data_IF_429467691576
#
_entry.id   IF_429467691576
#
_cell.length_a   1.000
_cell.length_b   1.000
_cell.length_c   1.000
_cell.angle_alpha   90.00
_cell.angle_beta   90.00
_cell.angle_gamma   90.00
#
_symmetry.space_group_name_H-M   'P 1'
#
loop_
_entity.id
_entity.type
_entity.pdbx_description
1 polymer ?
#
# COMPACT_ATOMS: atom_id res chain seq x y z
N UNK A 1 -17.43 18.50 -9.61
CA UNK A 1 -16.85 18.43 -11.14
C UNK A 1 -15.41 18.60 -11.41
N UNK A 2 -15.09 17.52 -10.69
CA UNK A 2 -13.39 17.51 -11.43
C UNK A 2 -13.74 17.09 -13.10
N UNK A 3 -13.06 17.73 -14.04
CA UNK A 3 -12.74 17.41 -15.30
C UNK A 3 -11.91 17.58 -15.95
N UNK A 4 -10.40 17.70 -15.30
CA UNK A 4 -10.12 17.33 -15.96
C UNK A 4 -9.52 16.26 -17.06
N UNK A 5 -9.21 16.75 -18.21
CA UNK A 5 -9.19 15.81 -18.96
C UNK A 5 -8.39 14.41 -19.77
N UNK A 6 -7.69 14.26 -17.87
CA UNK A 6 -6.73 13.36 -18.26
C UNK A 6 -7.23 12.51 -16.66
N UNK A 7 -8.03 12.71 -15.82
CA UNK A 7 -8.37 12.19 -14.73
C UNK A 7 -8.86 10.79 -15.22
N UNK A 8 -8.37 9.43 -14.31
CA UNK A 8 -8.49 8.52 -14.39
C UNK A 8 -9.86 8.36 -14.17
N UNK A 9 -10.63 7.19 -14.41
CA UNK A 9 -11.95 6.60 -14.41
C UNK A 9 -12.08 5.74 -13.60
N UNK A 10 -13.36 5.62 -12.35
CA UNK A 10 -12.62 4.56 -11.70
C UNK A 10 -12.78 3.10 -12.46
N UNK A 11 -12.24 2.48 -12.38
CA UNK A 11 -11.93 0.92 -12.64
C UNK A 11 -12.97 0.03 -11.82
N UNK A 12 -13.32 -1.26 -12.71
CA UNK A 12 -14.01 -2.17 -11.78
C UNK A 12 -13.45 -2.66 -10.71
N UNK A 13 -14.00 -3.24 -9.56
CA UNK A 13 -13.55 -4.14 -8.78
C UNK A 13 -14.08 -5.41 -8.78
N UNK A 14 -14.19 -6.64 -9.14
CA UNK A 14 -15.04 -8.20 -8.52
C UNK A 14 -16.11 -7.65 -7.38
N UNK A 15 -17.04 -8.01 -7.24
CA UNK A 15 -17.96 -8.26 -6.24
C UNK A 15 -17.58 -9.43 -5.60
N UNK A 16 -17.19 -9.41 -4.12
CA UNK A 16 -16.48 -9.85 -3.48
C UNK A 16 -15.36 -10.30 -3.75
N UNK A 17 -14.70 -9.23 -4.25
CA UNK A 17 -13.04 -9.71 -4.49
C UNK A 17 -12.01 -10.28 -3.31
N UNK A 18 -11.28 -10.87 -4.00
CA UNK A 18 -9.84 -11.29 -3.14
C UNK A 18 -8.80 -9.87 -3.71
N UNK A 19 -8.54 -9.20 -2.64
CA UNK A 19 -7.56 -8.26 -3.33
C UNK A 19 -6.56 -8.50 -1.99
N UNK A 20 -4.93 -8.85 -2.55
CA UNK A 20 -4.05 -8.72 -2.44
C UNK A 20 -3.01 -7.66 -2.01
N UNK A 21 -2.58 -6.96 -1.15
CA UNK A 21 -1.82 -5.77 -0.87
C UNK A 21 -0.26 -6.70 -0.37
N UNK A 22 0.78 -5.42 -0.91
CA UNK A 22 1.91 -6.11 -0.80
C UNK A 22 2.73 -4.18 -0.57
N UNK A 23 3.47 -4.08 -0.60
CA UNK A 23 4.31 -3.01 -0.26
C UNK A 23 5.91 -2.81 0.13
N UNK A 24 6.71 -2.42 -0.82
CA UNK A 24 8.45 -2.51 -0.53
C UNK A 24 8.94 -3.56 -0.46
N UNK A 25 8.30 -4.25 -2.11
CA UNK A 25 8.11 -5.43 -2.33
C UNK A 25 9.17 -5.53 -3.61
N UNK A 26 9.52 -4.92 -4.63
CA UNK A 26 10.37 -4.92 -5.63
C UNK A 26 11.80 -5.27 -5.86
N UNK A 27 12.23 -5.60 -5.09
CA UNK A 27 13.58 -6.29 -4.88
C UNK A 27 14.34 -6.78 -6.01
N UNK A 28 13.57 -7.84 -6.53
CA UNK A 28 13.84 -9.22 -7.31
C UNK A 28 14.42 -9.99 -6.71
N UNK A 29 14.24 -10.42 -5.07
CA UNK A 29 15.32 -10.97 -4.31
C UNK A 29 14.70 -12.13 -4.42
N UNK A 30 14.86 -13.32 -4.46
CA UNK A 30 14.18 -15.08 -4.15
C UNK A 30 13.14 -14.87 -3.12
N UNK A 31 13.54 -13.76 -2.08
CA UNK A 31 12.56 -13.79 -1.05
C UNK A 31 11.31 -13.08 -1.72
N UNK A 32 11.53 -12.27 -2.66
CA UNK A 32 10.43 -11.27 -2.73
C UNK A 32 9.73 -12.26 -3.76
N UNK A 33 9.99 -13.29 -4.73
CA UNK A 33 9.30 -13.78 -5.12
C UNK A 33 8.54 -15.67 -4.31
N UNK A 34 9.68 -15.67 -3.43
CA UNK A 34 8.75 -16.66 -2.25
C UNK A 34 7.37 -16.03 -1.44
N UNK A 35 7.31 -14.75 -1.26
CA UNK A 35 6.29 -13.97 -0.51
C UNK A 35 5.52 -13.87 -1.94
N UNK A 36 5.75 -13.84 -3.20
CA UNK A 36 4.52 -13.79 -4.15
C UNK A 36 3.92 -14.92 -4.11
N UNK A 37 4.25 -15.91 -4.15
CA UNK A 37 4.36 -17.35 -4.51
C UNK A 37 3.00 -17.63 -3.33
N UNK A 38 3.40 -17.33 -1.92
CA UNK A 38 2.68 -17.20 -0.70
C UNK A 38 1.02 -16.37 -1.35
N UNK A 39 1.08 -15.17 -1.90
CA UNK A 39 0.19 -14.37 -1.80
C UNK A 39 -0.90 -14.99 -3.52
N UNK A 40 0.05 -15.63 -4.28
CA UNK A 40 -0.78 -16.00 -5.85
C UNK A 40 -1.20 -17.87 -5.11
N UNK A 41 -1.47 -18.14 -3.69
CA UNK A 41 -2.06 -19.11 -3.17
C UNK A 41 -3.04 -18.80 -2.70
N UNK A 42 -3.11 -17.87 -2.21
CA UNK A 42 -4.54 -17.07 -1.92
C UNK A 42 -6.08 -16.69 -3.39
N UNK A 43 -5.07 -16.62 -4.63
CA UNK A 43 -5.94 -17.25 -5.87
C UNK A 43 -6.25 -15.34 -5.35
N UNK A 44 -5.77 -14.54 -5.70
CA UNK A 44 -6.71 -12.94 -5.65
C UNK A 44 -6.94 -12.75 -6.70
N UNK A 45 -8.06 -11.75 -7.09
CA UNK A 45 -8.57 -11.57 -7.88
C UNK A 45 -8.16 -10.15 -8.39
N UNK A 46 -7.50 -9.19 -7.78
CA UNK A 46 -7.04 -8.28 -7.56
C UNK A 46 -5.09 -8.00 -6.53
N UNK A 47 -3.85 -7.97 -7.28
CA UNK A 47 -2.79 -7.86 -6.42
C UNK A 47 -2.69 -6.18 -6.84
N UNK A 48 -2.10 -5.58 -5.42
CA UNK A 48 -1.94 -3.96 -5.72
C UNK A 48 -0.70 -3.89 -4.94
N UNK A 49 0.29 -2.93 -5.69
CA UNK A 49 1.74 -3.07 -4.83
C UNK A 49 1.19 -1.45 -4.88
N UNK A 50 2.00 -1.01 -3.34
CA UNK A 50 1.83 0.16 -2.80
C UNK A 50 3.73 0.65 -3.36
N UNK A 51 4.28 0.70 -4.20
CA UNK A 51 5.24 1.33 -4.30
C UNK A 51 6.72 0.87 -3.95
N UNK A 52 7.68 1.44 -4.46
CA UNK A 52 9.01 1.39 -3.98
C UNK A 52 9.41 -0.36 -5.07
N UNK A 53 9.84 -0.12 -6.06
CA UNK A 53 10.71 -0.92 -6.94
C UNK A 53 11.90 -0.48 -7.18
N UNK A 54 13.09 -1.62 -6.26
CA UNK A 54 14.39 -1.42 -5.61
C UNK A 54 15.22 -1.37 -6.76
N UNK A 55 16.44 -0.70 -6.67
CA UNK A 55 17.21 0.26 -5.39
C UNK A 55 16.35 1.57 -6.20
N UNK A 56 16.52 1.75 -7.57
CA UNK A 56 16.44 3.87 -8.12
C UNK A 56 15.21 3.27 -9.03
N UNK A 57 13.79 2.45 -9.34
CA UNK A 57 13.21 2.20 -10.38
C UNK A 57 13.60 2.49 -11.68
N UNK A 58 15.19 1.61 -11.70
CA UNK A 58 15.50 1.79 -13.38
C UNK A 58 14.74 1.32 -14.31
N UNK A 59 14.49 0.97 -15.46
CA UNK A 59 13.71 0.04 -16.54
C UNK A 59 14.27 -1.35 -16.41
N UNK A 60 15.45 -1.76 -16.02
CA UNK A 60 15.40 -3.09 -15.64
C UNK A 60 15.30 -3.64 -14.31
N UNK A 61 15.06 -3.00 -13.23
CA UNK A 61 14.01 -2.90 -11.61
C UNK A 61 12.91 -2.92 -12.01
N UNK A 62 12.00 -2.27 -12.67
CA UNK A 62 10.92 -2.19 -13.10
C UNK A 62 10.24 -3.58 -13.99
N UNK A 63 11.07 -3.84 -14.75
CA UNK A 63 11.10 -4.83 -16.15
C UNK A 63 10.84 -5.96 -15.09
N UNK A 64 11.89 -6.34 -14.38
CA UNK A 64 12.64 -7.51 -13.76
C UNK A 64 11.64 -7.94 -12.78
N UNK A 65 12.08 -6.91 -11.74
CA UNK A 65 11.46 -6.98 -10.38
C UNK A 65 9.85 -6.88 -9.99
N UNK A 66 9.66 -6.10 -11.14
CA UNK A 66 7.87 -6.23 -11.08
C UNK A 66 7.28 -6.81 -12.20
N UNK A 67 7.49 -6.10 -13.63
CA UNK A 67 6.36 -6.67 -14.29
C UNK A 67 6.85 -8.54 -15.01
N UNK A 68 7.85 -8.71 -15.14
CA UNK A 68 8.24 -10.38 -15.35
C UNK A 68 8.02 -10.78 -14.10
N UNK A 69 8.17 -10.76 -12.71
CA UNK A 69 8.04 -11.61 -12.03
C UNK A 69 6.23 -11.33 -11.23
N UNK A 70 5.48 -10.87 -11.49
CA UNK A 70 4.27 -10.52 -11.43
C UNK A 70 3.51 -11.40 -12.28
N UNK A 71 3.85 -11.52 -13.46
CA UNK A 71 3.52 -12.09 -14.81
C UNK A 71 3.85 -13.94 -14.62
N UNK A 72 4.84 -14.13 -14.16
CA UNK A 72 5.25 -15.11 -14.13
C UNK A 72 4.25 -15.98 -12.77
N UNK A 73 4.70 -15.95 -11.72
CA UNK A 73 4.15 -16.33 -10.49
C UNK A 73 2.97 -16.10 -10.02
N UNK A 74 2.12 -15.29 -10.77
CA UNK A 74 0.80 -15.16 -10.89
C UNK A 74 0.47 -15.79 -11.99
N UNK A 75 1.36 -16.92 -12.70
CA UNK A 75 0.93 -17.21 -14.01
C UNK A 75 -0.54 -16.54 -15.42
N UNK A 76 0.08 -14.87 -15.30
CA UNK A 76 -1.13 -14.17 -15.65
C UNK A 76 -1.31 -14.54 -16.99
N UNK A 77 -2.12 -14.21 -18.35
CA UNK A 77 -2.32 -14.84 -19.35
C UNK A 77 -3.68 -15.01 -19.90
N UNK A 78 -3.94 -15.36 -20.87
CA UNK A 78 -5.58 -15.54 -21.57
C UNK A 78 -6.11 -16.46 -20.55
N UNK A 79 -6.30 -17.31 -20.19
CA UNK A 79 -6.82 -18.23 -18.84
C UNK A 79 -6.87 -17.90 -17.98
N UNK A 80 -5.92 -16.92 -17.47
CA UNK A 80 -5.62 -16.52 -15.51
C UNK A 80 -5.35 -15.14 -15.50
N UNK A 81 -6.18 -13.85 -16.50
CA UNK A 81 -5.87 -12.78 -16.01
C UNK A 81 -6.26 -12.06 -15.05
N UNK A 82 -5.11 -11.96 -14.27
CA UNK A 82 -4.94 -11.32 -12.96
C UNK A 82 -4.84 -9.88 -13.14
N UNK A 83 -5.32 -8.63 -12.89
CA UNK A 83 -4.54 -7.54 -12.71
C UNK A 83 -4.33 -6.94 -11.52
N UNK A 84 -3.08 -6.47 -12.03
CA UNK A 84 -2.35 -5.80 -10.85
C UNK A 84 -1.85 -4.32 -10.77
N UNK A 85 -2.45 -3.53 -9.92
CA UNK A 85 -2.09 -2.44 -9.75
C UNK A 85 -0.79 -1.77 -8.97
N UNK A 86 0.02 -0.53 -8.99
CA UNK A 86 1.03 -0.52 -9.05
C UNK A 86 1.09 1.09 -8.32
N UNK A 87 1.13 1.80 -7.35
CA UNK A 87 1.76 2.66 -6.81
C UNK A 87 3.60 3.16 -7.12
N UNK A 88 3.55 4.25 -6.86
CA UNK A 88 4.83 4.68 -7.57
C UNK A 88 5.41 5.44 -5.50
N UNK A 89 6.87 4.45 -5.09
CA UNK A 89 7.18 4.93 -4.33
C UNK A 89 8.40 6.09 -4.33
N UNK A 90 9.20 6.38 -3.28
CA UNK A 90 9.89 7.49 -3.23
C UNK A 90 11.80 6.75 -4.61
N UNK A 91 11.82 5.14 -4.30
CA UNK A 91 12.86 4.36 -5.17
C UNK A 91 12.77 4.40 -6.53
N UNK A 92 10.66 4.35 -6.49
CA UNK A 92 10.55 4.95 -8.30
C UNK A 92 10.92 6.25 -9.09
N UNK A 93 10.81 7.16 -8.23
CA UNK A 93 11.42 8.16 -8.49
C UNK A 93 12.74 8.65 -8.82
N UNK A 94 13.42 7.88 -8.52
CA UNK A 94 15.12 8.40 -7.80
C UNK A 94 15.64 8.05 -9.68
N UNK A 95 15.15 7.22 -10.36
CA UNK A 95 15.36 7.65 -12.08
C UNK A 95 14.99 8.80 -13.01
N UNK A 96 13.89 9.25 -11.72
CA UNK A 96 13.29 10.45 -12.75
C UNK A 96 11.54 9.92 -13.16
N UNK A 97 11.29 8.59 -12.82
CA UNK A 97 9.77 7.93 -12.68
C UNK A 97 9.47 7.53 -14.15
N UNK A 98 10.55 8.06 -15.53
CA UNK A 98 10.13 7.80 -16.28
C UNK A 98 10.38 6.20 -16.97
N UNK A 99 10.67 5.05 -16.37
CA UNK A 99 10.85 3.74 -16.18
C UNK A 99 9.42 3.18 -15.39
N UNK A 100 8.88 3.70 -14.07
CA UNK A 100 7.88 3.44 -13.70
C UNK A 100 6.30 3.64 -14.67
N UNK A 101 6.55 5.09 -15.23
CA UNK A 101 5.10 5.13 -16.34
C UNK A 101 5.55 4.45 -17.65
N UNK A 102 6.20 3.85 -18.29
CA UNK A 102 7.12 2.71 -19.21
C UNK A 102 6.62 1.34 -18.77
N UNK A 103 6.94 1.17 -17.70
CA UNK A 103 6.42 -0.31 -16.97
C UNK A 103 5.03 -0.31 -16.63
N UNK A 104 4.14 1.11 -16.33
CA UNK A 104 2.66 1.03 -15.75
C UNK A 104 1.68 0.78 -17.25
N UNK A 105 2.61 1.35 -18.34
CA UNK A 105 1.54 1.21 -19.29
C UNK A 105 1.63 -0.27 -20.16
N UNK A 106 2.45 -1.16 -19.89
CA UNK A 106 2.43 -2.63 -19.56
C UNK A 106 1.76 -3.39 -19.12
N UNK A 107 1.90 -3.30 -17.71
CA UNK A 107 1.36 -3.86 -16.43
C UNK A 107 -0.03 -4.72 -16.50
N UNK A 108 -1.18 -4.02 -17.31
CA UNK A 108 -2.39 -4.57 -17.13
C UNK A 108 -2.76 -4.50 -18.63
N UNK A 109 -2.16 -4.92 -19.72
CA UNK A 109 -2.03 -4.68 -21.44
C UNK A 109 -2.41 -5.92 -21.52
N UNK A 110 -4.00 -6.39 -22.32
CA UNK A 110 -3.99 -7.93 -22.69
C UNK A 110 -3.08 -8.72 -23.37
N UNK A 111 -3.05 -10.02 -23.28
CA UNK A 111 -4.20 -10.84 -21.87
C UNK A 111 -3.90 -10.79 -21.21
N UNK A 112 -3.49 -9.94 -19.78
CA UNK A 112 -2.74 -10.03 -18.66
C UNK A 112 -3.76 -9.64 -17.65
N UNK A 113 -4.71 -8.92 -18.18
CA UNK A 113 -5.92 -8.18 -17.12
C UNK A 113 -7.19 -8.77 -18.31
N UNK A 114 -8.06 -8.67 -17.88
CA UNK A 114 -9.59 -8.50 -17.75
C UNK A 114 -9.69 -6.69 -19.18
N UNK A 115 -10.44 -6.53 -19.75
CA UNK A 115 -10.73 -5.28 -20.47
C UNK A 115 -11.32 -4.07 -19.07
N UNK A 116 -10.93 -2.93 -19.13
CA UNK A 116 -11.08 -2.16 -18.16
C UNK A 116 -10.42 -1.67 -17.03
N UNK A 117 -9.31 -3.00 -17.25
CA UNK A 117 -8.10 -2.73 -16.06
C UNK A 117 -7.39 -2.05 -16.04
N UNK A 118 -6.72 -1.03 -17.04
CA UNK A 118 -5.82 -0.41 -17.48
C UNK A 118 -5.44 0.64 -16.79
N UNK A 119 -4.47 0.65 -16.25
CA UNK A 119 -4.00 1.86 -14.83
C UNK A 119 -3.26 2.50 -15.60
N UNK A 120 -4.14 4.00 -16.29
CA UNK A 120 -3.15 5.58 -16.86
C UNK A 120 -2.68 5.94 -16.20
N UNK A 121 -2.68 5.97 -14.69
CA UNK A 121 -2.27 7.00 -14.05
C UNK A 121 -1.69 6.45 -12.83
N UNK A 122 -0.51 7.26 -11.91
CA UNK A 122 0.19 6.51 -11.05
C UNK A 122 -0.59 6.77 -9.99
N UNK A 123 -2.11 7.28 -9.71
CA UNK A 123 -3.29 6.90 -9.10
C UNK A 123 -4.19 6.29 -9.49
N UNK A 124 -5.35 6.06 -8.71
CA UNK A 124 -6.44 5.20 -9.63
C UNK A 124 -7.76 4.63 -8.26
N UNK A 125 -8.57 4.32 -9.07
CA UNK A 125 -9.78 4.05 -8.04
C UNK A 125 -10.50 2.74 -8.93
N UNK A 126 -10.31 1.95 -7.50
CA UNK A 126 -11.26 0.36 -8.17
C UNK A 126 -12.55 0.58 -7.27
N UNK A 127 -13.77 -0.19 -7.80
CA UNK A 127 -14.91 -0.14 -7.31
C UNK A 127 -16.13 -0.98 -7.51
N UNK A 128 -16.47 -1.57 -6.46
CA UNK A 128 -17.51 -2.55 -6.49
C UNK A 128 -18.62 -2.00 -6.08
N UNK A 129 -19.93 -2.66 -5.81
CA UNK A 129 -20.57 -2.22 -5.62
C UNK A 129 -20.65 -1.66 -4.09
N UNK A 130 -20.23 -2.31 -2.74
CA UNK A 130 -20.19 -2.11 -1.57
C UNK A 130 -18.54 -1.32 -1.35
N UNK A 131 -17.66 -1.52 -1.94
CA UNK A 131 -16.23 -0.89 -1.94
C UNK A 131 -15.70 0.38 -2.90
N UNK A 132 -14.89 1.16 -2.29
CA UNK A 132 -14.13 1.45 -2.97
C UNK A 132 -12.70 1.60 -2.75
N UNK A 133 -11.50 1.34 -3.39
CA UNK A 133 -9.98 1.74 -2.95
C UNK A 133 -9.62 2.41 -3.84
N UNK A 134 -9.01 3.29 -3.27
CA UNK A 134 -8.44 4.75 -3.75
C UNK A 134 -6.22 5.01 -3.75
N UNK A 135 -5.94 4.53 -4.57
CA UNK A 135 -4.52 4.62 -4.13
C UNK A 135 -4.16 5.66 -5.27
N UNK A 136 -3.31 6.18 -4.51
CA UNK A 136 -2.26 8.35 -4.36
C UNK A 136 -1.03 7.84 -5.19
N UNK A 137 -0.94 8.79 -5.32
CA UNK A 137 0.54 9.09 -5.78
C UNK A 137 0.97 10.49 -4.98
N UNK A 138 1.15 9.93 -3.47
CA UNK A 138 2.58 10.48 -2.66
C UNK A 138 3.99 10.17 -2.76
N UNK A 139 4.68 9.51 -4.24
CA UNK A 139 5.61 9.39 -4.44
C UNK A 139 6.32 10.55 -5.36
N UNK A 140 5.43 10.94 -6.62
CA UNK A 140 5.49 12.05 -6.80
C UNK A 140 7.00 12.88 -6.57
N UNK A 141 6.81 13.17 -5.95
CA UNK A 141 7.78 14.65 -5.36
C UNK A 141 8.63 14.17 -4.08
N UNK A 142 8.86 12.91 -4.23
CA UNK A 142 10.04 12.56 -3.34
C UNK A 142 10.89 11.72 -4.34
N UNK A 143 11.70 12.29 -5.13
CA UNK A 143 12.89 12.42 -6.07
C UNK A 143 14.49 12.08 -5.16
N UNK A 144 14.54 12.74 -4.13
CA UNK A 144 15.73 12.91 -3.77
C UNK A 144 16.49 11.49 -3.08
N UNK A 145 17.78 10.99 -3.62
CA UNK A 145 18.18 10.29 -2.90
C UNK A 145 18.94 10.53 -1.50
N UNK A 146 18.86 11.41 -1.18
CA UNK A 146 19.99 11.90 -0.13
C UNK A 146 18.94 12.63 1.62
N UNK A 147 17.38 12.51 0.81
CA UNK A 147 16.44 12.87 1.80
C UNK A 147 15.24 11.70 2.08
N UNK A 148 15.70 10.65 1.54
CA UNK A 148 14.66 10.29 2.00
C UNK A 148 13.85 9.76 3.28
N UNK A 149 15.17 9.54 4.73
CA UNK A 149 13.69 9.86 5.90
C UNK A 149 13.51 10.94 6.14
N UNK A 150 13.40 11.76 5.29
CA UNK A 150 12.95 13.80 5.62
C UNK A 150 11.71 13.90 4.66
N UNK A 151 11.83 13.52 3.53
CA UNK A 151 10.58 14.02 2.93
C UNK A 151 9.28 14.29 3.51
N UNK A 152 8.61 15.32 2.58
CA UNK A 152 7.54 15.25 3.42
C UNK A 152 6.48 15.50 1.94
N UNK A 153 5.54 14.79 1.58
CA UNK A 153 5.09 14.32 0.82
C UNK A 153 3.70 14.69 0.80
N UNK A 154 3.13 15.28 -0.75
CA UNK A 154 1.94 15.77 -0.97
C UNK A 154 1.23 15.02 -2.44
N UNK A 155 -0.03 15.32 -2.44
CA UNK A 155 -0.48 15.22 -3.66
C UNK A 155 -0.83 16.49 -4.19
N UNK A 156 -0.82 16.82 -5.81
CA UNK A 156 -0.50 17.87 -6.40
C UNK A 156 -2.23 18.03 -6.30
N UNK A 157 -3.02 19.09 -6.74
CA UNK A 157 -4.00 19.89 -6.11
C UNK A 157 -5.19 18.99 -6.89
N UNK A 158 -4.65 18.91 -8.41
CA UNK A 158 -5.44 18.00 -9.67
C UNK A 158 -6.03 16.95 -8.74
N UNK A 159 -5.16 16.00 -8.72
CA UNK A 159 -4.98 14.61 -8.09
C UNK A 159 -5.90 14.66 -6.59
N UNK A 160 -5.85 15.53 -5.72
CA UNK A 160 -6.53 16.20 -4.64
C UNK A 160 -7.85 15.91 -4.37
N UNK A 161 -8.45 16.68 -5.69
CA UNK A 161 -9.37 17.35 -5.81
C UNK A 161 -10.53 15.79 -6.61
N UNK A 162 -9.26 15.52 -7.19
CA UNK A 162 -9.99 13.91 -7.63
C UNK A 162 -10.52 12.60 -6.81
N UNK A 163 -9.53 13.05 -5.88
CA UNK A 163 -10.02 11.66 -4.89
C UNK A 163 -10.82 12.05 -3.76
N UNK A 164 -11.34 13.55 -3.38
CA UNK A 164 -12.42 14.23 -2.64
C UNK A 164 -13.06 13.76 -3.27
N UNK A 165 -13.20 14.46 -4.79
CA UNK A 165 -14.33 14.19 -5.43
C UNK A 165 -15.05 12.52 -5.82
N UNK A 166 -14.13 11.31 -5.56
CA UNK A 166 -14.07 10.58 -5.53
C UNK A 166 -14.51 9.43 -4.23
N UNK A 167 -14.32 10.07 -2.80
CA UNK A 167 -14.93 10.19 -1.84
C UNK A 167 -16.27 11.30 -1.63
N UNK A 168 -16.30 11.65 -2.04
CA UNK A 168 -17.97 12.27 -2.08
C UNK A 168 -18.60 11.66 -3.10
N UNK A 169 -18.32 11.19 -3.95
CA UNK A 169 -19.55 10.34 -4.86
C UNK A 169 -19.39 8.55 -4.86
N UNK A 170 -18.56 8.55 -3.55
CA UNK A 170 -18.85 6.65 -3.10
C UNK A 170 -19.92 6.00 -3.21
N UNK A 171 -21.21 7.05 -3.14
CA UNK A 171 -22.39 6.56 -3.36
C UNK A 171 -22.56 5.31 -2.48
N UNK A 172 -22.96 5.26 -1.26
CA UNK A 172 -22.66 4.38 -0.14
C UNK A 172 -21.29 3.54 -0.19
N UNK A 173 -20.56 3.29 -0.65
CA UNK A 173 -19.68 2.93 -0.75
C UNK A 173 -18.67 3.06 0.25
N UNK A 174 -18.15 2.02 0.96
CA UNK A 174 -17.02 2.34 1.97
C UNK A 174 -15.69 2.47 1.17
N UNK A 175 -14.61 3.37 1.64
CA UNK A 175 -13.57 4.13 1.07
C UNK A 175 -12.20 3.49 1.66
N UNK A 176 -11.58 2.73 1.42
CA UNK A 176 -9.71 2.59 1.48
C UNK A 176 -8.98 3.25 1.19
N UNK A 177 -8.44 3.99 1.56
CA UNK A 177 -7.04 4.85 1.08
C UNK A 177 -5.91 4.41 1.06
N UNK A 178 -5.11 3.68 0.00
CA UNK A 178 -3.91 3.22 -0.58
C UNK A 178 -2.82 4.18 -0.66
N UNK A 179 -1.36 4.61 -0.23
CA UNK A 179 -0.23 5.37 -0.49
C UNK A 179 0.97 4.36 -0.20
N UNK A 180 2.22 5.27 -1.05
CA UNK A 180 3.47 4.79 -0.74
C UNK A 180 3.44 5.19 0.78
N UNK A 181 3.70 6.45 0.65
CA UNK A 181 4.01 7.24 2.13
C UNK A 181 2.90 7.31 3.52
N UNK A 182 3.41 6.94 4.49
CA UNK A 182 2.42 7.10 5.66
C UNK A 182 2.33 8.55 6.29
N UNK A 183 0.60 8.87 6.62
CA UNK A 183 0.12 9.72 6.87
C UNK A 183 0.60 10.37 8.38
N UNK A 184 1.24 9.13 9.38
CA UNK A 184 1.72 9.50 10.54
C UNK A 184 2.63 8.23 10.67
N UNK A 185 3.96 8.43 11.73
CA UNK A 185 4.60 7.26 12.16
C UNK A 185 5.04 7.16 13.56
N UNK A 186 5.00 6.51 13.92
CA UNK A 186 5.81 6.11 15.06
C UNK A 186 7.31 5.50 15.44
N UNK A 187 7.54 5.07 14.14
CA UNK A 187 8.75 4.32 14.32
C UNK A 187 9.82 5.16 12.93
N UNK A 188 9.16 5.69 12.20
CA UNK A 188 9.54 6.26 10.94
C UNK A 188 9.79 7.93 10.87
N UNK A 189 10.89 8.81 11.04
CA UNK A 189 10.44 10.81 11.12
C UNK A 189 9.59 10.83 9.77
N UNK A 190 8.89 11.41 9.94
CA UNK A 190 7.90 12.47 8.55
C UNK A 190 8.61 14.01 8.50
N UNK A 191 9.23 14.25 7.46
CA UNK A 191 9.65 15.43 7.07
C UNK A 191 11.32 16.17 7.94
N UNK A 192 11.82 17.17 7.47
CA UNK A 192 12.95 17.53 7.92
C UNK A 192 12.97 17.51 8.95
N UNK A 193 14.14 17.64 9.55
CA UNK A 193 14.98 17.24 11.06
C UNK A 193 14.40 18.73 11.87
N UNK A 194 14.47 19.82 11.17
CA UNK A 194 13.42 21.11 11.66
C UNK A 194 12.49 21.63 11.63
N UNK A 195 11.34 20.44 11.29
CA UNK A 195 10.21 20.09 11.57
C UNK A 195 9.79 20.14 12.49
N UNK A 196 8.85 20.77 13.73
CA UNK A 196 8.76 20.19 14.78
C UNK A 196 7.94 19.34 15.15
N UNK A 197 7.31 18.31 14.61
CA UNK A 197 6.20 17.43 14.58
C UNK A 197 6.52 16.56 13.65
N UNK A 198 7.30 15.31 14.16
CA UNK A 198 7.82 14.55 12.72
C UNK A 198 7.31 13.06 12.59
N UNK A 199 6.05 12.90 13.70
CA UNK A 199 5.31 11.95 13.57
C UNK A 199 4.21 12.20 12.53
N UNK A 200 4.28 13.25 12.20
CA UNK A 200 2.81 13.36 11.38
C UNK A 200 3.55 14.05 10.22
N UNK A 201 2.63 13.51 8.55
CA UNK A 201 2.67 14.17 7.22
C UNK A 201 1.43 15.68 7.48
N UNK A 202 2.26 16.66 8.13
CA UNK A 202 1.04 17.89 8.28
C UNK A 202 0.57 17.99 6.83
N UNK A 203 1.21 17.84 5.60
CA UNK A 203 0.67 18.08 4.09
C UNK A 203 -0.57 17.11 4.06
N UNK A 204 -0.35 16.16 4.04
CA UNK A 204 -1.18 14.93 3.78
C UNK A 204 -2.21 15.26 4.97
N UNK A 205 -2.18 15.53 6.41
CA UNK A 205 -3.04 16.06 7.05
C UNK A 205 -4.23 16.76 6.57
N UNK A 206 -3.75 17.79 6.00
CA UNK A 206 -4.07 19.16 5.97
C UNK A 206 -5.23 18.87 4.91
N UNK A 207 -4.36 18.01 3.86
CA UNK A 207 -5.28 17.65 2.54
C UNK A 207 -6.12 16.92 2.70
N UNK A 208 -6.25 15.53 3.71
CA UNK A 208 -7.51 15.28 3.85
C UNK A 208 -8.42 15.01 5.11
N UNK A 209 -7.98 16.39 6.14
CA UNK A 209 -8.71 16.34 7.15
C UNK A 209 -10.12 16.26 7.22
N UNK A 210 -10.80 17.47 6.23
CA UNK A 210 -12.30 17.36 6.36
C UNK A 210 -13.16 15.68 5.41
N UNK A 211 -12.34 15.16 5.46
CA UNK A 211 -12.54 13.57 4.89
C UNK A 211 -12.05 12.76 5.37
N UNK A 212 -11.51 12.92 6.81
CA UNK A 212 -10.95 11.10 6.94
C UNK A 212 -12.13 10.30 8.10
N UNK A 213 -13.03 10.92 8.41
CA UNK A 213 -14.00 10.33 8.69
C UNK A 213 -15.12 9.44 7.65
N UNK A 214 -14.47 9.99 6.72
CA UNK A 214 -15.32 8.82 5.17
C UNK A 214 -14.52 7.89 5.07
N UNK A 215 -13.07 7.71 5.44
CA UNK A 215 -12.25 6.55 5.25
C UNK A 215 -12.56 5.19 6.16
N UNK A 216 -12.65 4.18 5.99
CA UNK A 216 -12.66 3.14 6.54
C UNK A 216 -11.17 2.57 7.48
N UNK A 217 -9.79 2.84 5.87
CA UNK A 217 -9.08 2.68 6.53
C UNK A 217 -7.77 3.34 5.70
N UNK A 218 -6.85 3.40 6.00
CA UNK A 218 -5.87 3.71 5.16
C UNK A 218 -4.38 2.95 5.26
N UNK A 219 -3.96 2.14 4.41
CA UNK A 219 -2.73 1.50 4.22
C UNK A 219 -1.58 2.14 3.87
N UNK A 220 -0.30 2.02 4.19
CA UNK A 220 1.05 2.43 3.67
C UNK A 220 2.16 1.40 3.49
N UNK A 221 3.16 1.80 2.68
CA UNK A 221 4.18 1.22 2.40
C UNK A 221 5.33 2.04 2.91
N UNK A 222 6.36 2.12 2.69
CA UNK A 222 7.81 3.11 2.38
C UNK A 222 8.48 3.12 4.10
N UNK A 223 7.93 2.33 5.07
CA UNK A 223 8.37 1.93 6.49
C UNK A 223 8.70 0.35 6.60
N UNK A 224 9.76 -0.10 6.34
CA UNK A 224 10.10 -1.40 6.35
C UNK A 224 9.59 -2.07 7.24
N UNK A 225 8.29 -2.03 8.40
CA UNK A 225 7.38 -2.83 9.15
C UNK A 225 6.13 -3.04 8.71
N UNK A 226 5.52 -3.89 9.84
CA UNK A 226 3.81 -4.02 10.00
C UNK A 226 3.42 -3.25 11.48
N UNK A 227 2.51 -2.41 11.53
CA UNK A 227 2.32 -1.64 12.36
C UNK A 227 0.70 -1.45 12.33
N UNK A 228 0.24 -1.77 13.09
CA UNK A 228 -1.55 -1.64 12.68
C UNK A 228 -2.00 -0.92 14.39
N UNK A 229 -2.30 0.67 13.94
CA UNK A 229 -2.25 1.53 14.42
C UNK A 229 -3.61 1.46 15.20
N UNK A 230 -4.03 2.20 16.43
CA UNK A 230 -5.04 2.14 16.78
C UNK A 230 -5.74 3.72 16.21
N UNK A 231 -7.21 4.02 16.37
CA UNK A 231 -7.66 5.34 16.08
C UNK A 231 -6.87 6.58 16.35
N UNK A 232 -6.62 7.53 15.58
CA UNK A 232 -5.73 8.12 15.81
C UNK A 232 -5.74 8.99 15.12
N UNK A 233 -5.83 10.82 15.34
CA UNK A 233 -6.04 11.89 14.43
C UNK A 233 -6.80 12.16 13.47
N UNK A 234 -8.10 11.54 14.09
CA UNK A 234 -9.53 11.28 13.27
C UNK A 234 -9.29 10.04 12.25
N UNK A 235 -8.48 9.09 11.82
CA UNK A 235 -8.33 7.91 10.87
C UNK A 235 -9.07 7.03 12.02
N UNK A 236 -9.88 5.85 11.68
CA UNK A 236 -10.08 4.97 12.48
C UNK A 236 -9.19 4.06 12.09
N UNK A 237 -8.63 3.63 11.25
CA UNK A 237 -7.50 2.59 10.68
C UNK A 237 -6.76 2.78 9.81
N UNK A 238 -5.25 3.51 10.79
CA UNK A 238 -3.99 3.14 9.72
C UNK A 238 -3.22 1.96 9.76
N UNK A 239 -2.52 1.87 8.86
CA UNK A 239 -2.01 0.38 8.94
C UNK A 239 -0.31 0.49 7.88
N UNK A 240 0.46 0.69 8.69
CA UNK A 240 2.01 0.30 7.56
C UNK A 240 1.97 -1.09 7.14
N UNK A 241 2.17 -1.89 6.37
CA UNK A 241 2.49 -2.46 5.66
C UNK A 241 3.98 -2.99 4.33
N UNK A 242 4.47 -2.24 4.87
CA UNK A 242 5.76 -1.61 3.89
C UNK A 242 6.86 -3.10 3.88
N UNK A 243 6.52 -4.42 4.74
CA UNK A 243 7.21 -5.31 5.26
C UNK A 243 7.27 -6.47 4.02
N UNK A 244 7.05 -6.33 2.85
CA UNK A 244 7.38 -7.63 2.15
C UNK A 244 8.39 -7.87 1.09
N UNK A 245 9.51 -7.46 0.96
CA UNK A 245 10.46 -8.04 0.73
C UNK A 245 12.00 -7.37 1.03
N UNK A 246 12.16 -6.11 1.99
CA UNK A 246 13.45 -5.77 2.16
C UNK A 246 13.49 -6.07 3.35
N UNK A 247 14.66 -6.79 3.18
CA UNK A 247 15.25 -6.74 4.77
C UNK A 247 15.89 -5.92 5.57
N UNK A 248 15.11 -6.64 6.52
CA UNK A 248 15.24 -5.98 7.85
C UNK A 248 16.03 -6.25 8.72
N UNK A 249 16.64 -5.88 9.99
CA UNK A 249 17.90 -7.20 10.63
C UNK A 249 17.08 -6.18 12.36
N UNK A 250 17.25 -7.53 13.09
CA UNK A 250 16.94 -7.45 14.29
C UNK A 250 17.70 -5.76 15.04
N UNK A 251 19.27 -6.03 15.03
CA UNK A 251 20.06 -4.99 15.39
C UNK A 251 19.85 -3.67 14.93
N UNK A 252 18.98 -3.38 13.55
CA UNK A 252 18.29 -1.83 13.56
C UNK A 252 17.48 -1.83 14.11
N UNK A 253 16.53 -2.13 15.33
CA UNK A 253 15.79 -2.02 15.89
C UNK A 253 14.49 -1.13 15.66
N UNK A 254 13.94 -2.08 14.67
CA UNK A 254 12.89 -0.98 13.69
C UNK A 254 11.53 -0.53 14.04
N UNK A 255 11.10 -1.00 15.19
CA UNK A 255 10.30 -1.49 16.02
C UNK A 255 10.38 -0.51 17.09
N UNK A 256 12.10 0.74 17.32
CA UNK A 256 12.11 1.44 18.36
C UNK A 256 11.82 2.80 18.14
N UNK A 257 10.46 3.22 18.82
CA UNK A 257 9.64 4.61 18.46
C UNK A 257 10.68 5.80 18.23
N UNK A 258 10.50 6.27 17.17
CA UNK A 258 11.20 7.84 17.12
C UNK A 258 10.63 8.86 17.85
N UNK A 259 9.29 8.66 17.86
CA UNK A 259 8.59 10.19 18.82
C UNK A 259 8.51 9.71 19.95
N UNK A 260 8.51 8.84 20.70
CA UNK A 260 8.05 8.23 22.19
C UNK A 260 7.17 7.02 22.46
N UNK A 261 6.63 6.68 21.67
CA UNK A 261 5.65 5.56 21.75
C UNK A 261 4.56 6.66 22.03
N UNK A 262 4.01 8.04 21.20
CA UNK A 262 3.24 8.62 21.10
C UNK A 262 1.87 8.37 20.83
N UNK A 263 1.77 7.23 19.44
CA UNK A 263 1.28 6.84 18.82
C UNK A 263 0.85 5.68 19.03
N UNK A 264 -0.82 5.26 19.27
CA UNK A 264 -0.98 3.90 19.78
C UNK A 264 -1.05 2.99 19.04
N UNK A 265 -0.89 1.96 19.26
CA UNK A 265 -0.82 0.71 18.01
C UNK A 265 -1.95 -0.64 19.15
N UNK A 266 -2.54 -1.18 18.16
CA UNK A 266 -3.06 -2.08 18.45
C UNK A 266 -2.48 -3.37 18.86
N UNK A 267 -2.90 -3.81 20.26
CA UNK A 267 -2.03 -5.34 20.76
C UNK A 267 -2.03 -6.68 19.73
N UNK A 268 -0.98 -7.40 19.36
CA UNK A 268 -1.42 -8.78 18.93
C UNK A 268 -2.66 -9.71 19.67
N UNK A 269 -2.95 -9.69 21.21
CA UNK A 269 -4.21 -10.22 21.93
C UNK A 269 -4.46 -8.93 22.43
N UNK A 270 -5.76 -8.18 21.59
CA UNK A 270 -6.44 -8.01 23.31
C UNK A 270 -6.81 -8.44 24.62
N UNK A 271 -6.66 -9.49 25.00
CA UNK A 271 -6.36 -9.87 26.32
C UNK A 271 -5.35 -9.37 27.14
N UNK A 272 -4.23 -9.72 26.33
CA UNK A 272 -3.21 -8.99 26.67
C UNK A 272 -2.02 -7.99 26.20
N UNK A 273 -2.79 -6.55 26.51
CA UNK A 273 -2.49 -5.08 26.25
C UNK A 273 -0.86 -5.06 26.39
N UNK A 274 -0.63 -4.94 25.49
CA UNK A 274 1.12 -4.09 25.86
C UNK A 274 1.95 -5.17 24.48
N UNK A 275 1.76 -5.47 24.13
CA UNK A 275 2.54 -6.19 22.62
C UNK A 275 1.81 -5.92 21.64
N UNK A 276 2.36 -5.40 20.62
CA UNK A 276 1.61 -4.89 19.67
C UNK A 276 1.65 -5.86 18.23
N UNK A 277 0.91 -6.21 17.45
CA UNK A 277 1.50 -6.46 16.24
C UNK A 277 2.76 -6.19 15.44
N UNK A 278 3.73 -7.46 15.28
CA UNK A 278 4.68 -7.15 14.80
C UNK A 278 5.22 -8.50 14.29
N UNK A 279 6.10 -8.56 13.24
CA UNK A 279 6.51 -9.65 12.18
C UNK A 279 7.43 -10.28 13.36
N UNK A 280 7.60 -11.82 12.92
CA UNK A 280 7.99 -12.63 13.84
C UNK A 280 9.38 -12.38 13.02
N UNK A 281 10.79 -13.28 13.76
CA UNK A 281 11.73 -13.54 13.01
C UNK A 281 12.44 -14.53 12.67
N UNK A 282 13.53 -14.82 11.83
CA UNK A 282 14.26 -15.99 11.12
C UNK A 282 15.35 -15.74 11.45
N UNK A 283 16.23 -16.39 12.44
CA UNK A 283 17.63 -15.60 12.82
C UNK A 283 17.46 -14.15 13.66
N UNK A 284 18.07 -13.57 12.69
CA UNK A 284 18.94 -12.35 12.52
C UNK A 284 17.76 -11.10 11.81
N UNK A 285 17.04 -11.09 11.55
CA UNK A 285 16.19 -10.94 10.02
C UNK A 285 14.86 -11.14 10.52
N UNK A 286 13.72 -10.15 10.46
CA UNK A 286 12.66 -9.90 10.23
C UNK A 286 11.86 -10.45 8.96
N UNK A 287 10.78 -11.34 9.85
CA UNK A 287 9.95 -12.02 8.55
C UNK A 287 9.71 -11.14 7.78
N UNK A 288 9.28 -11.34 5.96
CA UNK A 288 7.97 -10.27 5.28
C UNK A 288 6.92 -10.49 5.59
N UNK A 289 6.03 -9.55 5.03
CA UNK A 289 4.60 -9.89 5.47
C UNK A 289 4.19 -9.37 4.29
N UNK A 290 2.51 -9.19 4.36
CA UNK A 290 1.50 -9.14 3.13
C UNK A 290 0.17 -9.50 3.89
N UNK A 291 -0.77 -9.01 3.09
CA UNK A 291 -2.34 -8.70 3.58
C UNK A 291 -3.11 -8.77 2.22
N UNK A 292 -4.39 -9.91 2.77
CA UNK A 292 -5.46 -10.14 2.03
C UNK A 292 -6.70 -9.77 2.38
N UNK A 293 -7.32 -8.78 1.74
CA UNK A 293 -8.27 -8.26 1.91
C UNK A 293 -9.87 -8.94 1.04
N UNK A 294 -10.15 -8.80 1.98
CA UNK A 294 -11.53 -10.08 1.54
C UNK A 294 -13.02 -8.96 1.45
N UNK A 295 -13.50 -9.10 0.60
CA UNK A 295 -14.90 -7.77 0.31
C UNK A 295 -15.80 -8.69 0.57
N UNK A 296 -17.10 -8.00 1.23
CA UNK A 296 -18.69 -8.68 1.17
C UNK A 296 -18.85 -7.35 1.13
N UNK A 297 -19.38 -7.24 -0.34
CA UNK A 297 -20.04 -5.91 -1.24
C UNK A 297 -21.27 -5.70 -0.56
N UNK A 298 -22.26 -6.66 -0.58
CA UNK A 298 -24.04 -7.31 -0.18
C UNK A 298 -23.82 -6.42 1.83
N UNK A 299 -22.87 -6.93 2.23
CA UNK A 299 -23.06 -6.58 3.71
C UNK A 299 -22.55 -5.63 3.84
N UNK A 300 -21.38 -4.66 2.73
CA UNK A 300 -20.83 -3.61 2.93
C UNK A 300 -19.56 -3.97 3.83
N UNK A 301 -19.44 -5.41 4.58
CA UNK A 301 -17.91 -5.66 5.48
C UNK A 301 -16.57 -6.15 4.76
N UNK A 302 -15.65 -6.16 5.96
CA UNK A 302 -14.50 -6.66 4.82
C UNK A 302 -13.87 -7.45 6.04
N UNK A 303 -13.12 -8.70 5.58
CA UNK A 303 -11.71 -9.17 6.31
C UNK A 303 -10.46 -8.76 5.78
N UNK A 304 -9.59 -8.06 7.30
CA UNK A 304 -8.03 -7.57 6.62
C UNK A 304 -7.31 -8.72 7.23
N UNK A 305 -6.70 -9.27 6.88
CA UNK A 305 -6.00 -10.80 7.24
C UNK A 305 -4.57 -10.35 6.83
N UNK A 306 -3.14 -10.43 8.25
CA UNK A 306 -1.72 -10.09 7.41
C UNK A 306 -1.03 -11.40 7.84
N UNK A 307 -0.33 -11.18 6.85
CA UNK A 307 1.06 -12.76 7.49
C UNK A 307 1.77 -12.46 7.06
N UNK A 308 2.47 -13.40 7.57
CA UNK A 308 3.75 -13.32 7.06
C UNK A 308 4.56 -14.45 6.82
N UNK A 309 5.70 -14.46 5.99
CA UNK A 309 6.57 -15.58 4.94
C UNK A 309 6.95 -17.02 5.65
N UNK A 310 6.51 -17.51 6.63
CA UNK A 310 7.09 -18.83 7.05
C UNK A 310 6.62 -19.70 5.88
N UNK A 311 7.63 -21.09 6.56
CA UNK A 311 7.45 -21.73 5.65
C UNK A 311 5.63 -22.15 5.42
N UNK A 312 4.56 -22.18 6.34
CA UNK A 312 3.27 -22.52 6.10
C UNK A 312 2.61 -21.25 5.56
N UNK A 313 3.01 -19.97 5.88
CA UNK A 313 2.15 -18.91 5.89
C UNK A 313 1.46 -18.70 7.05
N UNK A 314 1.99 -17.73 8.24
CA UNK A 314 1.52 -17.48 9.05
C UNK A 314 0.35 -16.42 9.43
N UNK A 315 -0.48 -16.66 9.57
CA UNK A 315 -1.52 -15.53 10.01
C UNK A 315 -1.54 -14.47 11.15
N UNK A 316 -0.84 -13.36 11.16
CA UNK A 316 -0.31 -13.12 12.61
C UNK A 316 -1.37 -12.06 12.66
N UNK A 317 -2.60 -11.21 12.74
CA UNK A 317 -3.55 -10.05 12.85
C UNK A 317 -4.89 -10.71 12.08
N UNK A 318 -5.97 -10.25 12.33
CA UNK A 318 -7.31 -10.49 11.71
C UNK A 318 -8.12 -9.24 11.95
N UNK A 319 -8.53 -8.40 11.17
CA UNK A 319 -9.37 -7.10 11.58
C UNK A 319 -10.95 -7.37 10.73
N UNK A 320 -11.82 -6.79 11.27
CA UNK A 320 -13.49 -6.73 10.57
C UNK A 320 -13.47 -5.57 9.75
N UNK A 321 -13.68 -5.09 8.94
CA UNK A 321 -14.38 -3.55 8.53
C UNK A 321 -15.78 -3.38 8.63
N UNK A 322 -16.05 -2.61 8.46
CA UNK A 322 -17.27 -2.01 8.09
C UNK A 322 -18.27 -2.73 9.91
N UNK A 323 -18.24 -2.82 10.85
CA UNK A 323 -18.84 -3.67 11.78
C UNK A 323 -19.03 -2.18 12.46
#
# INVERSE_FOLDING_TARGET
ASTGPNDPPPLPLPENATVALIADWGTGTPEARTLLEKVAAHKPDVLIHLGDVYYSGTETENMQYLLSMVNEVLGRGPSHPVPVFNLTGNHDMYSGGGPYYAMLGQLNQPPLAPPGQLQTNSFFSLRSSGWQLLGMDTGLHDSDVFDVATAMTFLEDTELAWHKNQIATAGGRRTILLSHHQLFSDFSPIGPKDNGDRSLNVLLKSQFDDVLDQVEAWLWGHEHNLEIYAPYLGLQRGRCIGCSAVPVFVSQQPYKSCVGGKIPLLPANPALPGVPVMLGTTGSVYNHGYVILKLDDASRTATLSYYQDTDTGDLLFVEKLGV
#
